data_IF_981071610676
#
_entry.id   IF_981071610676
#
_cell.length_a   1.000
_cell.length_b   1.000
_cell.length_c   1.000
_cell.angle_alpha   90.00
_cell.angle_beta   90.00
_cell.angle_gamma   90.00
#
_symmetry.space_group_name_H-M   'P 1'
#
loop_
_entity.id
_entity.type
_entity.pdbx_description
1 polymer ?
#
# COMPACT_ATOMS: atom_id res chain seq x y z
N UNK A 1 12.55 5.78 -9.05
CA UNK A 1 12.08 7.20 -8.44
C UNK A 1 11.29 6.88 -7.36
N UNK A 2 11.94 5.81 -5.42
CA UNK A 2 10.56 6.01 -4.72
C UNK A 2 10.15 7.34 -4.69
N UNK A 3 9.09 7.77 -4.28
CA UNK A 3 8.45 8.99 -4.37
C UNK A 3 8.81 9.85 -3.62
N UNK A 4 9.88 10.80 -3.58
CA UNK A 4 10.67 11.93 -2.86
C UNK A 4 10.58 11.61 -1.31
N UNK A 5 12.25 10.78 -1.24
CA UNK A 5 12.80 11.15 0.26
C UNK A 5 12.19 12.88 0.36
N UNK A 6 12.00 13.04 1.95
CA UNK A 6 11.50 14.75 1.85
C UNK A 6 13.07 15.15 1.91
N UNK A 7 13.39 16.35 2.32
CA UNK A 7 14.92 16.91 2.06
C UNK A 7 15.57 16.94 3.61
N UNK A 8 14.80 16.17 4.06
CA UNK A 8 15.86 15.41 5.67
C UNK A 8 15.97 14.10 5.19
N UNK A 9 15.40 12.89 4.76
CA UNK A 9 15.02 11.93 4.07
C UNK A 9 16.45 11.93 2.87
N UNK A 10 16.58 12.74 2.00
CA UNK A 10 17.43 12.77 0.97
C UNK A 10 19.32 13.65 1.55
N UNK A 11 19.01 13.71 2.84
CA UNK A 11 20.18 14.51 3.28
C UNK A 11 20.50 13.65 4.39
N UNK A 12 20.48 12.54 4.94
CA UNK A 12 20.52 12.02 6.58
C UNK A 12 19.94 10.16 5.74
N UNK A 13 21.11 9.29 5.49
CA UNK A 13 20.43 8.19 5.22
C UNK A 13 20.34 7.17 5.94
N UNK A 14 20.23 7.46 7.27
CA UNK A 14 19.85 6.44 8.67
C UNK A 14 18.55 7.12 8.73
N UNK A 15 17.80 8.15 8.53
CA UNK A 15 17.05 8.65 9.12
C UNK A 15 15.36 7.87 8.05
N UNK A 16 14.53 7.14 9.19
CA UNK A 16 13.53 6.47 9.00
C UNK A 16 12.56 6.70 8.37
N UNK A 17 11.92 8.11 8.36
CA UNK A 17 10.93 8.78 8.11
C UNK A 17 9.93 8.60 9.40
N UNK A 18 8.52 8.73 8.96
CA UNK A 18 7.57 8.86 9.89
C UNK A 18 6.35 8.61 9.08
N UNK A 19 5.27 8.00 9.73
CA UNK A 19 3.40 7.50 9.43
C UNK A 19 3.36 8.95 7.98
N UNK A 20 3.53 9.61 8.61
CA UNK A 20 3.25 11.06 7.48
C UNK A 20 3.58 10.54 5.94
N UNK A 21 4.79 10.41 6.11
CA UNK A 21 6.13 10.19 4.73
C UNK A 21 5.26 9.22 3.91
N UNK A 22 4.77 7.68 4.57
CA UNK A 22 3.77 6.93 4.14
C UNK A 22 2.74 7.20 3.70
N UNK A 23 1.91 8.00 4.00
CA UNK A 23 0.64 8.57 3.98
C UNK A 23 0.43 9.13 2.52
N UNK A 24 1.59 10.33 2.32
CA UNK A 24 1.73 11.03 1.62
C UNK A 24 2.23 10.44 0.08
N UNK A 25 3.20 9.23 0.49
CA UNK A 25 3.44 8.33 -0.28
C UNK A 25 2.07 7.21 -0.69
N UNK A 26 0.87 6.81 0.08
CA UNK A 26 -0.04 6.41 -0.45
C UNK A 26 -1.08 7.32 -0.85
N UNK A 27 -1.48 8.82 -1.11
CA UNK A 27 -2.07 9.91 -1.29
C UNK A 27 -1.63 10.38 -2.62
N UNK A 28 0.01 10.33 -2.80
CA UNK A 28 0.67 10.25 -4.34
C UNK A 28 0.38 9.35 -5.09
N UNK A 29 0.44 8.13 -4.72
CA UNK A 29 0.22 6.76 -5.87
C UNK A 29 -1.43 6.66 -6.42
N UNK A 30 -2.65 7.26 -5.37
CA UNK A 30 -4.15 7.45 -5.48
C UNK A 30 -3.83 8.38 -6.29
N UNK A 31 -3.41 9.49 -6.59
CA UNK A 31 -3.58 10.61 -6.94
C UNK A 31 -3.18 10.06 -9.06
N UNK A 32 -2.09 9.51 -8.45
CA UNK A 32 -1.61 9.43 -9.91
C UNK A 32 -1.91 8.28 -10.81
N UNK A 33 -1.93 7.30 -10.02
CA UNK A 33 -2.00 5.79 -9.99
C UNK A 33 -4.05 5.95 -10.39
N UNK A 34 -4.26 5.81 -9.48
CA UNK A 34 -5.44 5.89 -9.18
C UNK A 34 -5.74 5.11 -7.72
N UNK A 35 -6.51 5.59 -6.94
CA UNK A 35 -7.00 4.58 -5.65
C UNK A 35 -6.90 2.85 -6.33
N UNK A 36 -7.53 2.54 -6.77
CA UNK A 36 -8.26 1.16 -7.48
C UNK A 36 -6.87 0.12 -7.87
N UNK A 37 -5.25 1.08 -7.46
CA UNK A 37 -4.28 -0.01 -7.69
C UNK A 37 -3.51 0.48 -6.94
N UNK A 38 -3.92 0.98 -5.61
CA UNK A 38 -3.01 1.16 -4.19
C UNK A 38 -3.49 -0.09 -3.16
N UNK A 39 -2.36 -0.64 -2.63
CA UNK A 39 -2.31 -1.11 -1.74
C UNK A 39 -1.16 -0.93 -0.66
N UNK A 40 -0.91 -1.54 0.82
CA UNK A 40 -0.39 -1.87 1.62
C UNK A 40 0.51 -2.86 1.71
N UNK A 41 1.73 -2.65 1.78
CA UNK A 41 2.92 -3.64 1.99
C UNK A 41 3.68 -3.38 3.07
N UNK A 42 3.54 -3.66 4.50
CA UNK A 42 4.49 -2.83 5.22
C UNK A 42 6.21 -2.95 5.22
N UNK A 43 6.22 -4.67 5.04
CA UNK A 43 7.54 -5.24 5.20
C UNK A 43 8.01 -5.63 6.68
N UNK A 44 7.16 -5.81 7.19
CA UNK A 44 7.57 -5.85 8.82
C UNK A 44 8.26 -7.44 9.12
N UNK A 45 9.28 -7.39 10.12
CA UNK A 45 9.79 -8.28 10.26
C UNK A 45 11.18 -8.80 8.81
N UNK A 46 10.61 -7.89 7.90
CA UNK A 46 12.07 -8.46 6.72
C UNK A 46 12.82 -7.11 6.49
N UNK A 47 12.75 -5.57 7.26
CA UNK A 47 13.46 -4.56 7.27
C UNK A 47 13.80 -4.33 8.53
N UNK A 48 15.32 -3.82 8.78
CA UNK A 48 16.18 -3.37 9.63
C UNK A 48 15.65 -2.35 10.68
N UNK A 49 14.49 -1.34 9.53
CA UNK A 49 14.37 -0.01 10.29
C UNK A 49 12.52 0.04 10.15
N UNK A 50 12.12 0.57 10.61
CA UNK A 50 10.67 1.02 10.26
C UNK A 50 10.49 2.45 10.26
N UNK A 51 9.46 3.09 9.81
CA UNK A 51 8.89 4.68 10.07
C UNK A 51 8.41 4.57 11.78
N UNK A 52 8.96 6.20 12.27
CA UNK A 52 8.34 6.49 13.20
C UNK A 52 6.66 6.08 13.36
N UNK A 53 5.93 5.97 14.26
CA UNK A 53 4.45 5.88 14.64
C UNK A 53 4.26 4.59 13.79
N UNK A 54 5.12 3.45 13.28
CA UNK A 54 4.03 2.46 12.62
C UNK A 54 5.55 1.58 12.89
N UNK A 55 5.91 1.23 14.30
CA UNK A 55 6.75 0.44 14.83
C UNK A 55 6.57 -1.12 15.08
N UNK A 56 5.14 -1.13 14.67
CA UNK A 56 4.17 -3.15 14.84
C UNK A 56 2.63 -2.56 13.71
N UNK A 57 2.47 -3.69 13.41
CA UNK A 57 1.48 -4.33 13.09
C UNK A 57 0.32 -3.76 13.59
N UNK A 58 0.27 -3.07 15.20
CA UNK A 58 -1.04 -2.38 15.49
C UNK A 58 -1.13 -1.32 15.37
N UNK A 59 -0.58 -0.75 14.61
CA UNK A 59 -0.25 0.66 13.82
C UNK A 59 -0.98 0.90 12.61
N UNK A 60 -1.71 0.12 12.33
CA UNK A 60 -2.10 0.16 10.78
C UNK A 60 -3.40 1.36 11.16
N UNK A 61 -4.40 1.17 12.04
CA UNK A 61 -5.28 2.03 12.43
C UNK A 61 -4.62 3.46 12.43
N UNK A 62 -3.75 3.71 12.34
CA UNK A 62 -3.31 5.18 12.61
C UNK A 62 -3.02 5.88 10.84
N UNK A 63 -2.91 4.82 10.13
CA UNK A 63 -2.72 4.92 8.82
C UNK A 63 -4.40 5.51 8.47
N UNK A 64 -5.34 4.05 8.71
CA UNK A 64 -6.54 4.60 7.88
C UNK A 64 -7.47 5.64 9.14
N UNK A 65 -6.77 6.32 10.01
CA UNK A 65 -7.10 8.08 10.90
C UNK A 65 -6.53 8.96 10.18
N UNK A 66 -5.04 9.12 9.20
CA UNK A 66 -4.96 9.70 8.73
C UNK A 66 -5.76 9.97 6.69
N UNK A 67 -5.84 8.83 6.69
CA UNK A 67 -6.31 9.11 5.09
C UNK A 67 -7.71 9.61 5.39
N UNK A 68 -8.80 9.00 6.29
CA UNK A 68 -9.60 10.05 6.71
C UNK A 68 -9.89 11.57 6.90
N UNK A 69 -8.34 11.95 7.44
CA UNK A 69 -8.28 13.02 7.87
C UNK A 69 -8.22 13.91 6.43
N UNK A 70 -7.22 13.14 4.96
CA UNK A 70 -7.33 13.43 4.26
C UNK A 70 -8.45 13.44 3.60
N UNK A 71 -9.43 13.43 3.79
CA UNK A 71 -10.87 13.32 2.97
C UNK A 71 -11.06 11.65 1.94
N UNK A 72 -9.96 10.86 2.50
CA UNK A 72 -11.11 9.50 1.72
C UNK A 72 -11.75 9.01 2.04
N UNK A 73 -13.07 8.23 1.60
CA UNK A 73 -13.88 7.88 1.82
C UNK A 73 -13.64 6.34 1.76
N UNK A 74 -14.99 5.98 2.69
CA UNK A 74 -14.94 4.34 3.16
C UNK A 74 -14.80 3.72 2.61
N UNK A 75 -15.06 3.45 0.91
CA UNK A 75 -14.72 2.75 0.22
C UNK A 75 -13.08 2.81 -0.36
N UNK A 76 -12.54 4.28 -0.84
CA UNK A 76 -11.10 4.41 -0.72
C UNK A 76 -10.49 3.63 0.24
N UNK A 77 -10.83 4.05 1.29
CA UNK A 77 -10.37 2.82 2.36
C UNK A 77 -10.21 1.89 2.22
N UNK A 78 -11.12 1.09 2.36
CA UNK A 78 -11.03 -0.56 2.43
C UNK A 78 -10.72 -0.79 0.99
N UNK A 79 -10.54 -0.46 -0.23
CA UNK A 79 -9.54 -0.68 -1.45
C UNK A 79 -8.53 -0.65 -1.47
N UNK A 80 -7.52 0.12 -0.45
CA UNK A 80 -6.38 0.66 0.09
C UNK A 80 -6.00 -0.37 1.08
N UNK A 81 -7.16 -0.57 1.78
CA UNK A 81 -6.53 -1.43 3.41
C UNK A 81 -6.30 -2.85 2.95
N UNK A 82 -7.04 -3.32 1.68
CA UNK A 82 -6.95 -4.95 0.70
C UNK A 82 -8.23 -5.46 0.03
N UNK A 83 -9.07 -4.75 -0.01
CA UNK A 83 -9.91 -4.87 -1.20
C UNK A 83 -9.46 -5.01 -2.52
N UNK A 84 -8.41 -3.79 -3.11
CA UNK A 84 -7.59 -4.27 -3.90
C UNK A 84 -7.06 -5.04 -4.43
N UNK A 85 -5.79 -5.89 -3.62
CA UNK A 85 -5.27 -6.93 -3.67
C UNK A 85 -6.18 -7.79 -3.68
N UNK A 86 -7.40 -8.46 -2.88
CA UNK A 86 -8.11 -9.20 -3.08
C UNK A 86 -8.72 -9.16 -4.85
N UNK A 87 -9.25 -8.18 -5.32
CA UNK A 87 -9.55 -8.07 -6.72
C UNK A 87 -8.79 -8.74 -7.33
N UNK A 88 -7.18 -8.05 -7.16
CA UNK A 88 -6.13 -8.64 -8.10
C UNK A 88 -6.11 -9.99 -7.56
N UNK A 89 -6.19 -10.86 -6.83
CA UNK A 89 -5.84 -12.06 -6.70
C UNK A 89 -7.22 -12.91 -7.09
N UNK A 90 -8.26 -12.13 -7.31
CA UNK A 90 -9.69 -13.07 -7.72
C UNK A 90 -9.27 -13.43 -8.99
N UNK A 91 -8.94 -11.99 -9.56
CA UNK A 91 -8.49 -12.24 -11.33
C UNK A 91 -7.51 -12.84 -11.71
N UNK A 92 -6.61 -13.05 -10.93
CA UNK A 92 -5.10 -14.24 -11.23
C UNK A 92 -5.74 -15.52 -10.78
N UNK A 93 -6.73 -15.89 -9.74
CA UNK A 93 -7.56 -17.09 -10.03
C UNK A 93 -8.30 -17.60 -11.22
N UNK A 94 -9.17 -16.47 -11.32
CA UNK A 94 -10.29 -16.43 -12.90
C UNK A 94 -9.14 -16.50 -13.70
N UNK A 95 -7.67 -16.19 -14.39
CA UNK A 95 -7.10 -16.59 -15.25
C UNK A 95 -6.61 -17.97 -15.56
N UNK A 96 -6.04 -18.16 -14.21
CA UNK A 96 -5.34 -19.91 -14.16
C UNK A 96 -6.36 -20.80 -14.05
N UNK A 97 -7.90 -20.87 -13.56
CA UNK A 97 -9.05 -21.39 -13.70
C UNK A 97 -8.93 -21.86 -15.33
N UNK A 98 -9.22 -20.33 -16.11
CA UNK A 98 -9.11 -20.62 -17.61
C UNK A 98 -8.36 -21.27 -18.84
N UNK A 99 -6.57 -21.15 -18.00
CA UNK A 99 -5.75 -21.93 -19.03
C UNK A 99 -5.90 -22.96 -18.80
N UNK A 100 -6.46 -23.73 -17.06
CA UNK A 100 -5.93 -25.01 -17.29
C UNK A 100 -7.33 -25.49 -17.68
N UNK A 101 -8.82 -25.06 -18.27
CA UNK A 101 -9.76 -25.31 -18.63
C UNK A 101 -9.42 -25.77 -20.34
N UNK A 102 -8.77 -24.54 -20.82
CA UNK A 102 -8.09 -24.89 -22.01
C UNK A 102 -7.18 -26.02 -22.60
N UNK A 103 -6.41 -26.30 -21.49
CA UNK A 103 -5.00 -27.02 -21.73
C UNK A 103 -5.82 -28.22 -21.43
N UNK A 104 -6.98 -28.56 -20.75
CA UNK A 104 -7.29 -30.00 -20.24
C UNK A 104 -8.38 -30.54 -21.82
N UNK A 105 -8.83 -29.53 -22.64
CA UNK A 105 -9.75 -29.43 -23.81
C UNK A 105 -7.97 -29.85 -25.35
N UNK A 106 -7.25 -30.32 -24.97
CA UNK A 106 -6.62 -30.51 -25.98
C UNK A 106 -5.62 -31.89 -25.97
#
# INVERSE_FOLDING_TARGET
>A
SFIVPTAQLKQNREATGTIYDVVDHIDYLAKHCGVKHVGIGSDYDGVPRLPDQLESVAAYPRITQLLLERGYDRAAIHAILGGNVLRVLREAESVSATLKAAAARQ
#
